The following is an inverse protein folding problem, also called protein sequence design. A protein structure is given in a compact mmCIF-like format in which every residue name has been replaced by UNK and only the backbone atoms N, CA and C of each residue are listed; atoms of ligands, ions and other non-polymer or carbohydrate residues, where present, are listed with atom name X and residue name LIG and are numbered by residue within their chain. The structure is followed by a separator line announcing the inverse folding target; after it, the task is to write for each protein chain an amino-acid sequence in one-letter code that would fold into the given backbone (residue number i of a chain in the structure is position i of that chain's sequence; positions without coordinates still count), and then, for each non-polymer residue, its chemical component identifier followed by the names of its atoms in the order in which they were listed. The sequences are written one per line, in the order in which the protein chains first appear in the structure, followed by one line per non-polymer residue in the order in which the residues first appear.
data_IF_721781463684
#
_entry.id   IF_721781463684
#
_cell.length_a   1.000
_cell.length_b   1.000
_cell.length_c   1.000
_cell.angle_alpha   90.00
_cell.angle_beta   90.00
_cell.angle_gamma   90.00
#
_symmetry.space_group_name_H-M   'P 1'
#
loop_
_entity.id
_entity.type
_entity.pdbx_description
1 polymer ?
#
# COMPACT_ATOMS: atom_id res chain seq x y z
N UNK A 1 -19.93 -18.93 -0.82
CA UNK A 1 -19.83 -19.13 0.81
C UNK A 1 -18.73 -17.48 1.53
N UNK A 2 -19.99 -17.49 2.59
CA UNK A 2 -19.07 -16.00 3.42
C UNK A 2 -18.70 -16.79 4.82
N UNK A 3 -17.42 -16.59 4.97
CA UNK A 3 -17.06 -17.18 6.70
C UNK A 3 -16.59 -16.32 7.12
N UNK A 4 -17.61 -15.98 8.71
CA UNK A 4 -17.78 -15.16 9.99
C UNK A 4 -16.93 -15.78 11.34
N UNK A 5 -16.46 -15.55 11.58
CA UNK A 5 -15.09 -16.15 13.11
C UNK A 5 -16.36 -15.56 13.95
N UNK A 6 -15.86 -15.54 15.26
CA UNK A 6 -16.61 -15.29 16.68
C UNK A 6 -16.07 -13.99 16.58
N UNK A 7 -17.06 -12.98 17.58
CA UNK A 7 -16.85 -11.91 18.42
C UNK A 7 -16.42 -10.88 16.91
N UNK A 8 -16.75 -10.85 15.62
CA UNK A 8 -17.46 -10.15 14.85
C UNK A 8 -18.20 -9.14 14.49
N UNK A 9 -18.26 -7.75 14.63
CA UNK A 9 -19.25 -6.87 14.26
C UNK A 9 -19.56 -6.30 12.88
N UNK A 10 -20.28 -6.37 12.36
CA UNK A 10 -20.87 -5.71 11.19
C UNK A 10 -21.87 -4.58 11.28
N UNK A 11 -21.60 -3.36 10.64
CA UNK A 11 -22.56 -2.61 10.93
C UNK A 11 -24.08 -2.78 9.98
N UNK A 12 -24.42 -1.92 9.64
CA UNK A 12 -25.99 -2.10 8.58
C UNK A 12 -25.69 -1.45 7.18
N UNK A 13 -26.46 -1.97 6.43
CA UNK A 13 -26.25 -2.05 5.15
C UNK A 13 -25.27 -2.46 4.80
N UNK A 14 -24.54 -3.01 4.88
CA UNK A 14 -22.99 -3.85 4.39
C UNK A 14 -23.20 -4.37 3.18
N UNK A 15 -22.57 -4.89 2.70
CA UNK A 15 -22.35 -5.71 1.04
C UNK A 15 -21.34 -6.45 0.88
N UNK A 16 -21.65 -7.90 1.72
CA UNK A 16 -20.31 -8.90 1.50
C UNK A 16 -20.88 -9.95 0.07
N UNK A 17 -19.47 -9.98 -0.53
CA UNK A 17 -20.09 -10.84 -1.65
C UNK A 17 -19.42 -12.35 -1.06
N UNK A 18 -19.26 -13.10 -2.01
CA UNK A 18 -19.28 -14.77 -2.09
C UNK A 18 -17.73 -14.80 -1.57
N UNK A 19 -17.39 -15.59 -0.70
CA UNK A 19 -15.65 -16.20 -0.31
C UNK A 19 -15.42 -14.82 0.53
N UNK A 20 -15.72 -13.75 0.95
CA UNK A 20 -15.47 -12.97 1.43
C UNK A 20 -15.25 -13.71 3.14
N UNK A 21 -13.58 -13.48 3.96
CA UNK A 21 -13.36 -14.25 5.01
C UNK A 21 -12.90 -13.56 6.37
N UNK A 22 -13.78 -13.04 7.48
CA UNK A 22 -14.01 -12.45 8.29
C UNK A 22 -12.63 -13.32 9.36
N UNK A 23 -12.04 -12.90 9.99
CA UNK A 23 -11.32 -13.64 11.44
C UNK A 23 -12.23 -13.15 12.57
N UNK A 24 -11.51 -13.76 13.72
CA UNK A 24 -11.86 -13.20 15.10
C UNK A 24 -12.01 -11.65 15.40
N UNK A 25 -12.81 -11.01 16.32
CA UNK A 25 -12.45 -9.72 16.82
C UNK A 25 -12.15 -8.42 15.34
N UNK A 26 -13.36 -8.92 15.19
CA UNK A 26 -13.20 -7.24 13.60
C UNK A 26 -14.17 -6.79 13.93
N UNK A 27 -14.26 -5.47 13.55
CA UNK A 27 -15.53 -4.75 13.42
C UNK A 27 -15.64 -3.18 12.31
N UNK A 28 -16.63 -4.03 11.75
CA UNK A 28 -16.84 -3.18 10.32
C UNK A 28 -18.01 -2.24 10.79
N UNK A 29 -18.19 -1.15 10.40
CA UNK A 29 -19.20 -0.12 10.39
C UNK A 29 -20.09 0.17 9.23
N UNK A 30 -20.57 0.95 9.09
CA UNK A 30 -21.95 1.12 8.09
C UNK A 30 -22.08 1.25 6.41
N UNK A 31 -22.56 0.59 5.78
CA UNK A 31 -22.11 0.95 4.56
C UNK A 31 -21.30 0.47 3.69
N UNK A 32 -20.23 -0.40 4.62
CA UNK A 32 -19.17 -1.23 3.84
C UNK A 32 -20.04 -2.44 2.96
N UNK A 33 -18.72 -1.91 1.98
CA UNK A 33 -18.52 -3.00 1.15
C UNK A 33 -17.19 -3.88 0.71
N UNK A 34 -17.51 -5.37 1.13
CA UNK A 34 -16.51 -6.15 1.16
C UNK A 34 -15.88 -7.14 -0.47
N UNK A 35 -15.77 -6.75 -1.12
CA UNK A 35 -15.99 -7.71 -2.91
C UNK A 35 -15.28 -9.30 -2.38
N UNK A 36 -15.52 -9.74 -3.49
CA UNK A 36 -14.93 -11.48 -3.55
C UNK A 36 -13.78 -11.65 -3.36
N UNK A 37 -13.70 -12.77 -2.35
CA UNK A 37 -12.01 -13.06 -1.73
C UNK A 37 -11.85 -12.09 -0.87
N UNK A 38 -12.02 -11.50 -0.32
CA UNK A 38 -11.19 -10.32 0.88
C UNK A 38 -11.02 -10.82 1.88
N UNK A 39 -10.13 -11.05 2.54
CA UNK A 39 -9.84 -11.48 4.02
C UNK A 39 -9.56 -10.26 4.82
N UNK A 40 -10.08 -10.17 6.05
CA UNK A 40 -10.28 -9.41 6.96
C UNK A 40 -9.79 -10.38 8.63
N UNK A 41 -8.74 -9.53 8.90
CA UNK A 41 -8.07 -10.12 10.35
C UNK A 41 -7.12 -10.97 10.02
N UNK A 42 -6.37 -11.20 8.93
CA UNK A 42 -5.48 -12.62 9.13
C UNK A 42 -4.63 -12.11 9.55
N UNK A 43 -3.68 -13.19 10.07
CA UNK A 43 -2.46 -12.64 10.86
C UNK A 43 -1.12 -11.98 10.28
N UNK A 44 -1.13 -11.11 10.59
CA UNK A 44 0.41 -10.22 10.31
C UNK A 44 1.64 -11.23 10.13
N UNK A 45 2.55 -10.46 9.21
CA UNK A 45 3.90 -11.36 9.22
C UNK A 45 5.12 -10.91 9.84
N UNK A 46 4.74 -11.24 11.44
CA UNK A 46 5.59 -11.58 12.44
C UNK A 46 6.15 -12.78 12.31
N UNK A 47 7.74 -12.88 12.76
CA UNK A 47 8.58 -13.69 12.75
C UNK A 47 9.65 -13.40 13.60
N UNK A 48 10.27 -14.08 14.78
CA UNK A 48 11.59 -13.71 15.38
C UNK A 48 12.62 -14.84 15.00
N UNK A 49 13.98 -14.68 14.66
CA UNK A 49 14.63 -15.77 15.00
C UNK A 49 15.14 -16.30 15.73
N UNK A 50 14.89 -17.28 15.80
CA UNK A 50 15.71 -18.46 17.48
C UNK A 50 15.74 -19.71 17.10
N UNK A 51 16.86 -19.98 17.85
CA UNK A 51 17.31 -21.29 17.85
C UNK A 51 18.08 -21.20 16.42
N UNK A 52 18.42 -20.28 15.03
CA UNK A 52 18.60 -20.45 13.80
C UNK A 52 17.26 -20.84 13.05
N UNK A 53 15.74 -20.76 13.49
CA UNK A 53 14.71 -20.76 13.09
C UNK A 53 14.03 -19.79 12.89
N UNK A 54 12.56 -19.16 12.02
CA UNK A 54 11.77 -18.56 12.56
C UNK A 54 10.42 -18.86 13.34
N UNK A 55 10.35 -18.28 14.65
CA UNK A 55 8.80 -18.77 15.50
C UNK A 55 8.26 -17.64 15.45
N UNK A 56 6.87 -17.62 15.07
CA UNK A 56 5.74 -16.78 14.65
C UNK A 56 5.54 -16.26 15.65
N UNK A 57 5.69 -14.79 15.78
CA UNK A 57 5.48 -13.98 16.94
C UNK A 57 3.53 -13.45 16.64
N UNK A 58 3.24 -13.62 17.67
CA UNK A 58 1.93 -13.49 18.40
C UNK A 58 0.68 -12.62 18.00
N UNK A 59 0.42 -12.71 17.20
CA UNK A 59 -1.06 -11.63 16.50
C UNK A 59 -2.30 -11.61 17.07
N UNK A 60 -2.45 -10.80 18.14
CA UNK A 60 -3.41 -11.14 19.06
C UNK A 60 -4.44 -9.61 19.39
N UNK A 61 -4.17 -8.73 18.38
CA UNK A 61 -4.52 -7.49 18.26
C UNK A 61 -5.92 -7.94 17.22
N UNK A 62 -6.99 -6.51 17.09
CA UNK A 62 -7.61 -6.78 16.04
C UNK A 62 -7.67 -5.79 14.72
N UNK A 63 -8.82 -5.92 13.79
CA UNK A 63 -8.98 -4.73 12.70
C UNK A 63 -10.40 -4.21 12.82
N UNK A 64 -10.00 -3.08 12.90
CA UNK A 64 -11.06 -1.71 12.82
C UNK A 64 -11.67 -1.44 11.15
N UNK A 65 -12.66 -1.28 11.05
CA UNK A 65 -13.31 -0.65 9.30
C UNK A 65 -13.96 0.41 9.88
N UNK A 66 -13.93 1.69 9.52
CA UNK A 66 -15.44 2.48 9.41
C UNK A 66 -16.47 2.41 8.53
N UNK A 67 -16.74 3.50 7.89
CA UNK A 67 -18.25 3.70 7.83
C UNK A 67 -18.30 3.33 5.87
N UNK A 68 -18.60 3.49 5.10
CA UNK A 68 -18.51 3.66 3.76
C UNK A 68 -17.28 3.20 3.47
N UNK A 69 -16.65 2.41 3.42
CA UNK A 69 -14.87 1.66 3.78
C UNK A 69 -15.70 0.35 1.75
N UNK A 70 -14.74 0.96 1.23
CA UNK A 70 -14.80 0.07 0.17
C UNK A 70 -13.81 -1.09 -0.15
N UNK A 71 -13.55 -2.21 0.07
CA UNK A 71 -12.78 -3.19 -0.17
C UNK A 71 -12.74 -4.38 -1.66
N UNK A 72 -11.80 -3.97 -2.60
CA UNK A 72 -11.69 -4.75 -3.63
C UNK A 72 -11.35 -6.09 -3.84
N UNK A 73 -11.39 -6.97 -5.18
CA UNK A 73 -11.37 -8.31 -4.71
C UNK A 73 -9.97 -8.84 -4.12
N UNK A 74 -9.89 -10.09 -3.47
CA UNK A 74 -9.15 -10.82 -3.14
C UNK A 74 -7.88 -9.85 -2.37
N UNK A 75 -8.04 -8.69 -1.37
CA UNK A 75 -7.53 -8.01 -0.98
C UNK A 75 -7.68 -8.42 0.35
N UNK A 76 -6.36 -8.31 1.16
CA UNK A 76 -6.00 -8.55 2.75
C UNK A 76 -6.31 -7.67 3.73
N UNK A 77 -6.72 -7.93 4.51
CA UNK A 77 -6.01 -6.68 6.11
C UNK A 77 -5.71 -7.39 7.32
N UNK A 78 -5.09 -7.29 7.57
CA UNK A 78 -3.96 -8.30 8.50
C UNK A 78 -4.54 -7.53 10.16
N UNK A 79 -4.91 -8.39 10.85
CA UNK A 79 -4.78 -8.00 12.24
C UNK A 79 -3.67 -7.19 12.82
N UNK A 80 -3.37 -6.11 13.90
CA UNK A 80 -2.48 -6.10 14.92
C UNK A 80 -1.65 -7.06 15.32
N UNK A 81 -0.43 -6.70 15.30
CA UNK A 81 0.41 -7.72 16.31
C UNK A 81 -0.06 -7.29 18.18
N UNK A 82 -0.02 -6.47 18.05
CA UNK A 82 -1.00 -5.91 19.62
C UNK A 82 -1.86 -4.58 19.17
N UNK A 83 -2.74 -4.04 19.58
CA UNK A 83 -3.63 -2.64 19.29
C UNK A 83 -4.79 -3.21 17.78
N UNK A 84 -4.41 -2.75 17.29
CA UNK A 84 -5.57 -2.12 15.82
C UNK A 84 -4.75 -1.95 14.82
N UNK A 85 -5.14 -2.65 13.71
CA UNK A 85 -5.04 -1.91 12.34
C UNK A 85 -6.24 -1.48 11.70
N UNK A 86 -6.24 -0.21 11.37
CA UNK A 86 -7.56 0.79 11.06
C UNK A 86 -7.98 0.70 9.60
N UNK A 87 -9.17 1.42 9.24
CA UNK A 87 -9.46 1.72 7.74
C UNK A 87 -10.52 2.67 8.57
N UNK A 88 -10.01 4.12 8.26
CA UNK A 88 -11.31 5.30 8.05
C UNK A 88 -12.12 5.16 7.40
N UNK A 89 -13.58 6.08 7.72
CA UNK A 89 -14.36 6.23 6.63
C UNK A 89 -14.25 5.98 5.62
N UNK A 90 -14.95 6.22 4.57
CA UNK A 90 -15.12 6.43 2.99
C UNK A 90 -13.60 5.67 2.27
N UNK A 91 -12.63 5.28 2.94
CA UNK A 91 -11.70 4.94 2.20
C UNK A 91 -12.18 4.18 1.17
N UNK A 92 -11.30 4.07 0.12
CA UNK A 92 -11.26 2.95 -0.68
C UNK A 92 -10.22 2.19 -1.65
N UNK A 93 -10.44 0.98 -1.17
CA UNK A 93 -9.07 0.15 -1.84
C UNK A 93 -9.42 -0.54 -2.99
N UNK A 94 -8.78 -0.56 -3.89
CA UNK A 94 -9.02 -1.59 -4.75
C UNK A 94 -8.50 -3.15 -4.94
N UNK A 95 -8.55 -3.76 -6.24
CA UNK A 95 -8.43 -4.71 -5.94
C UNK A 95 -6.86 -5.52 -5.79
N UNK A 96 -6.86 -6.54 -4.85
CA UNK A 96 -5.07 -7.33 -4.33
C UNK A 96 -3.97 -5.96 -3.45
N UNK A 97 -5.11 -5.54 -2.64
CA UNK A 97 -4.47 -4.43 -1.87
C UNK A 97 -4.15 -5.44 -0.92
N UNK A 98 -2.81 -4.83 -0.39
CA UNK A 98 -2.03 -5.88 1.18
C UNK A 98 -1.58 -4.53 2.37
N UNK A 99 -2.55 -4.53 3.20
CA UNK A 99 -2.81 -4.10 4.09
C UNK A 99 -2.35 -4.48 5.31
N UNK A 100 -1.48 -4.40 5.95
CA UNK A 100 0.19 -5.15 6.76
C UNK A 100 -0.56 -4.81 8.03
N UNK A 101 -0.27 -5.49 8.95
CA UNK A 101 -0.45 -5.17 10.87
C UNK A 101 -0.25 -3.95 11.31
N UNK A 102 -0.74 -3.53 12.09
CA UNK A 102 -0.70 -2.29 12.89
C UNK A 102 -0.91 -0.70 11.79
N UNK A 103 -1.20 -0.91 10.64
CA UNK A 103 -1.72 0.08 9.78
C UNK A 103 -2.38 0.80 10.23
N UNK A 104 -2.68 1.83 9.71
CA UNK A 104 -3.60 3.11 9.94
C UNK A 104 -4.10 3.78 8.72
N UNK A 105 -5.06 3.64 8.01
CA UNK A 105 -5.19 4.04 7.09
C UNK A 105 -6.58 5.26 7.36
N UNK A 106 -6.13 6.45 6.74
CA UNK A 106 -7.13 7.24 7.21
C UNK A 106 -8.41 7.59 6.67
N UNK A 107 -9.29 8.66 6.44
CA UNK A 107 -10.51 8.79 6.36
C UNK A 107 -10.37 9.19 4.53
N UNK A 108 -11.28 8.77 3.66
CA UNK A 108 -11.30 8.99 2.15
C UNK A 108 -9.84 8.72 1.44
N UNK A 109 -9.14 8.16 2.17
CA UNK A 109 -7.52 7.53 1.32
C UNK A 109 -8.57 6.75 0.38
N UNK A 110 -7.49 6.55 -1.03
CA UNK A 110 -7.72 5.85 -2.05
C UNK A 110 -6.57 4.69 -2.55
N UNK A 111 -6.26 3.84 -3.09
CA UNK A 111 -5.47 2.90 -2.98
C UNK A 111 -5.96 2.00 -4.05
N UNK A 112 -5.14 2.10 -5.04
CA UNK A 112 -5.28 1.77 -6.36
C UNK A 112 -4.67 0.12 -6.34
N UNK A 113 -5.10 -0.52 -7.38
CA UNK A 113 -4.63 -2.08 -7.29
C UNK A 113 -3.32 -2.37 -6.91
N UNK A 114 -3.04 -3.46 -6.44
CA UNK A 114 -1.78 -4.22 -6.10
C UNK A 114 -0.91 -3.49 -5.77
N UNK A 115 -1.44 -2.85 -4.94
CA UNK A 115 -0.60 -2.12 -3.82
C UNK A 115 -0.16 -2.48 -2.11
N UNK A 116 0.88 -2.69 -1.58
CA UNK A 116 1.31 -3.08 -0.44
C UNK A 116 1.45 -2.03 0.79
N UNK A 117 1.06 -2.16 1.83
CA UNK A 117 1.87 -1.58 2.51
C UNK A 117 2.22 -2.54 3.96
N UNK A 118 3.37 -2.11 4.01
CA UNK A 118 4.09 -3.14 5.05
C UNK A 118 3.49 -2.61 6.61
N UNK A 119 4.18 -3.59 8.04
CA UNK A 119 3.44 -3.45 9.13
C UNK A 119 3.77 -1.84 9.21
N UNK A 120 2.77 -1.30 10.70
CA UNK A 120 3.10 0.11 10.87
C UNK A 120 2.86 1.03 9.68
N UNK A 121 2.86 1.22 9.05
CA UNK A 121 2.22 2.23 8.03
C UNK A 121 1.32 3.59 7.97
N UNK A 122 1.12 4.71 8.44
CA UNK A 122 0.20 5.32 8.64
C UNK A 122 0.21 5.85 7.29
N UNK A 123 -1.36 6.10 6.61
CA UNK A 123 -1.46 6.96 5.77
C UNK A 123 -2.45 7.66 5.79
N UNK A 124 -2.67 8.87 6.15
CA UNK A 124 -3.50 10.13 6.50
C UNK A 124 -4.68 10.12 5.68
N UNK A 125 -5.31 11.32 6.12
CA UNK A 125 -6.66 11.70 5.09
C UNK A 125 -6.43 11.57 4.15
N UNK A 126 -7.44 11.83 3.06
CA UNK A 126 -7.54 12.18 1.29
C UNK A 126 -6.28 11.68 0.85
N UNK A 127 -4.98 10.73 1.58
CA UNK A 127 -4.09 10.64 0.61
C UNK A 127 -4.53 9.92 -0.52
N UNK A 128 -3.88 9.85 -1.77
CA UNK A 128 -4.06 8.96 -2.85
C UNK A 128 -2.69 7.80 -3.38
N UNK A 129 -3.41 7.03 -3.62
CA UNK A 129 -1.62 5.69 -3.61
C UNK A 129 -2.39 5.04 -4.78
N UNK A 130 -1.15 5.37 -6.17
CA UNK A 130 -1.25 4.41 -7.45
C UNK A 130 -1.64 3.22 -7.09
N UNK A 131 -1.56 2.42 -8.43
CA UNK A 131 -1.65 1.05 -9.09
C UNK A 131 0.26 0.53 -8.27
N UNK A 132 0.05 -0.58 -7.84
CA UNK A 132 1.76 -1.39 -7.49
C UNK A 132 2.87 -0.47 -6.49
N UNK A 133 2.14 0.30 -5.95
CA UNK A 133 3.06 1.12 -5.13
C UNK A 133 3.34 0.21 -3.79
N UNK A 134 4.70 -0.07 -3.31
CA UNK A 134 5.48 -0.41 -2.13
C UNK A 134 5.40 0.82 -0.60
N UNK A 135 4.71 0.26 0.14
CA UNK A 135 5.29 1.34 1.38
C UNK A 135 5.69 0.46 2.12
N UNK A 136 6.95 0.96 2.75
CA UNK A 136 7.75 -0.03 3.65
C UNK A 136 7.59 0.64 5.26
N UNK A 137 8.16 -0.34 6.01
CA UNK A 137 7.53 -0.54 7.24
C UNK A 137 7.62 0.80 7.95
N UNK A 138 6.92 1.40 8.87
CA UNK A 138 6.54 2.19 9.69
C UNK A 138 6.37 3.89 8.74
N UNK A 139 6.31 3.34 7.17
CA UNK A 139 6.70 4.85 6.80
C UNK A 139 5.06 5.30 6.88
N UNK A 140 5.23 6.94 7.03
CA UNK A 140 3.74 7.81 7.02
C UNK A 140 3.59 8.58 5.70
N UNK A 141 2.38 8.79 5.35
CA UNK A 141 1.91 9.66 4.06
C UNK A 141 1.01 10.56 4.83
N UNK A 142 1.29 11.32 4.94
CA UNK A 142 0.83 12.85 5.13
C UNK A 142 -0.42 13.07 4.34
N UNK A 143 -1.14 13.66 4.81
CA UNK A 143 -2.69 14.12 4.51
C UNK A 143 -2.53 14.40 2.76
N UNK A 144 -3.46 14.00 1.86
CA UNK A 144 -3.40 14.70 0.34
C UNK A 144 -2.32 14.42 -0.19
N UNK A 145 -1.15 13.66 0.73
CA UNK A 145 -0.01 13.01 -0.60
C UNK A 145 -0.44 12.53 -1.56
N UNK A 146 0.59 12.17 -2.55
CA UNK A 146 -0.17 11.33 -3.90
C UNK A 146 1.25 10.56 -4.07
N UNK A 147 1.13 9.69 -4.01
CA UNK A 147 2.20 8.52 -4.51
C UNK A 147 1.50 8.01 -6.31
N UNK A 148 2.30 8.09 -6.95
CA UNK A 148 2.31 7.90 -8.68
C UNK A 148 2.14 6.40 -8.59
N UNK A 149 1.71 5.75 -9.47
CA UNK A 149 2.05 4.28 -10.21
C UNK A 149 2.98 3.49 -9.85
N UNK A 150 3.25 2.32 -8.96
CA UNK A 150 4.46 2.13 -9.36
C UNK A 150 6.07 2.72 -8.27
N UNK A 151 5.72 3.51 -7.42
CA UNK A 151 6.50 4.10 -6.66
C UNK A 151 6.81 2.86 -5.63
N UNK A 152 8.37 3.24 -4.97
CA UNK A 152 8.54 2.98 -3.91
C UNK A 152 8.69 3.64 -2.77
N UNK A 153 8.25 3.45 -1.50
CA UNK A 153 8.29 4.51 -0.40
C UNK A 153 9.26 3.65 0.51
N UNK A 154 10.32 3.82 0.93
CA UNK A 154 11.59 3.28 2.19
C UNK A 154 10.99 2.69 3.34
N UNK A 155 11.10 2.12 3.86
CA UNK A 155 11.20 1.97 5.49
C UNK A 155 11.23 3.71 6.36
N UNK A 156 10.21 3.68 7.15
CA UNK A 156 10.24 4.80 7.90
C UNK A 156 10.52 6.32 7.37
N UNK A 157 10.05 6.22 5.67
CA UNK A 157 9.56 7.33 5.30
C UNK A 157 8.73 8.67 5.66
N UNK A 158 9.08 9.40 6.09
CA UNK A 158 7.43 10.60 5.71
C UNK A 158 7.53 10.99 4.26
N UNK A 159 6.47 10.99 3.70
CA UNK A 159 5.95 11.70 2.56
C UNK A 159 5.04 12.79 2.90
N UNK A 160 5.52 14.21 2.67
CA UNK A 160 4.97 15.52 3.91
C UNK A 160 3.34 15.59 2.79
N UNK A 161 2.26 16.31 3.44
CA UNK A 161 1.15 16.81 3.51
C UNK A 161 1.42 17.42 1.25
N UNK A 162 0.37 16.96 1.08
CA UNK A 162 0.20 17.67 -0.27
C UNK A 162 1.71 16.77 -1.73
N UNK A 163 2.26 15.99 -1.50
CA UNK A 163 3.58 16.05 -2.09
C UNK A 163 3.31 15.21 -2.74
N UNK A 164 3.23 14.97 -4.27
CA UNK A 164 3.65 14.14 -5.50
C UNK A 164 4.65 13.45 -5.44
N UNK A 165 4.50 12.13 -5.15
CA UNK A 165 6.04 11.62 -5.21
C UNK A 165 5.80 10.20 -6.73
N UNK A 166 7.19 10.15 -7.01
CA UNK A 166 6.93 9.20 -8.00
C UNK A 166 7.96 8.19 -8.24
N UNK A 167 8.13 7.60 -8.99
CA UNK A 167 9.92 6.18 -8.99
C UNK A 167 10.07 5.42 -7.56
N UNK A 168 10.89 5.01 -7.64
CA UNK A 168 11.53 3.74 -6.49
C UNK A 168 13.09 4.07 -6.45
N UNK A 169 13.45 4.46 -5.34
CA UNK A 169 12.69 5.23 -4.32
C UNK A 169 11.96 6.28 -5.04
N UNK A 170 10.57 5.93 -4.34
CA UNK A 170 9.71 7.54 -4.69
C UNK A 170 10.12 8.65 -4.12
N UNK A 171 10.38 9.65 -5.62
CA UNK A 171 11.06 11.14 -4.93
C UNK A 171 9.83 12.06 -5.54
N UNK A 172 9.89 13.50 -5.57
CA UNK A 172 9.18 14.65 -5.47
C UNK A 172 9.03 14.69 -7.33
N UNK A 173 8.00 14.52 -7.96
CA UNK A 173 7.77 14.62 -9.55
C UNK A 173 8.54 15.04 -10.55
N UNK A 174 8.62 16.51 -10.23
CA UNK A 174 10.19 17.01 -10.71
C UNK A 174 10.79 17.01 -10.99
N UNK A 175 11.42 16.46 -9.97
CA UNK A 175 12.78 16.10 -9.51
C UNK A 175 12.80 14.66 -10.45
N UNK A 176 11.96 13.90 -10.12
CA UNK A 176 11.98 12.62 -11.49
C UNK A 176 11.98 12.92 -12.31
N UNK A 177 11.55 13.70 -13.29
CA UNK A 177 10.96 14.23 -14.55
C UNK A 177 12.62 14.56 -14.97
N UNK A 178 13.09 15.71 -14.15
CA UNK A 178 14.33 16.29 -14.23
C UNK A 178 15.49 15.54 -14.48
N UNK A 179 15.40 14.56 -13.31
CA UNK A 179 16.39 13.74 -13.68
C UNK A 179 16.44 12.57 -14.85
N UNK A 180 15.36 12.22 -15.51
CA UNK A 180 14.78 11.49 -16.74
C UNK A 180 15.72 12.00 -17.90
N UNK A 181 14.98 13.40 -17.93
CA UNK A 181 15.56 14.20 -19.02
C UNK A 181 16.82 14.51 -18.98
N UNK A 182 17.82 14.69 -17.61
CA UNK A 182 19.23 14.43 -18.11
C UNK A 182 19.73 13.41 -18.72
N UNK A 183 19.37 11.79 -17.83
CA UNK A 183 19.69 10.51 -18.54
C UNK A 183 19.68 10.60 -19.71
N UNK A 184 18.41 10.86 -20.39
CA UNK A 184 18.02 10.81 -21.52
C UNK A 184 19.16 11.48 -22.84
N UNK A 185 19.70 13.29 -22.17
CA UNK A 185 20.33 13.65 -23.03
C UNK A 185 21.69 13.19 -23.19
N UNK A 186 21.93 12.81 -21.98
CA UNK A 186 23.57 11.94 -21.32
C UNK A 186 23.70 10.96 -22.77
N UNK A 187 22.96 10.33 -22.49
CA UNK A 187 22.40 9.01 -23.84
C UNK A 187 22.10 9.11 -25.30
N UNK A 188 22.02 10.68 -25.58
CA UNK A 188 21.95 11.10 -26.93
C UNK A 188 23.36 11.45 -27.39
N UNK A 189 24.31 12.26 -26.35
CA UNK A 189 25.15 12.84 -26.67
C UNK A 189 26.59 11.84 -26.72
N UNK A 190 26.15 10.30 -25.78
CA UNK A 190 27.35 9.63 -26.40
C UNK A 190 26.99 8.65 -27.55
N UNK A 191 26.05 9.18 -28.34
CA UNK A 191 25.55 8.26 -29.62
C UNK A 191 26.38 9.52 -30.58
N UNK A 192 26.08 10.34 -30.12
CA UNK A 192 26.63 11.44 -31.09
C UNK A 192 28.08 11.45 -31.50
N UNK A 193 28.85 10.99 -30.51
CA UNK A 193 30.46 11.34 -29.57
C UNK A 193 30.68 10.24 -31.26
N UNK A 194 30.11 8.84 -31.06
CA UNK A 194 30.56 7.70 -31.79
C UNK A 194 30.20 7.74 -33.56
N UNK A 195 29.99 8.94 -33.52
CA UNK A 195 29.25 9.00 -35.03
C UNK A 195 30.00 9.97 -35.86
N UNK A 196 31.50 10.03 -35.45
CA UNK A 196 32.64 11.19 -35.93
C UNK A 196 32.94 10.33 -37.55
N UNK A 197 33.28 11.50 -38.47
CA UNK A 197 33.68 11.07 -39.74
C UNK A 197 34.83 10.23 -39.69
N UNK A 198 35.07 8.88 -40.93
CA UNK A 198 35.69 7.90 -40.77
C UNK A 198 37.24 8.32 -41.20
N UNK A 199 38.16 8.09 -40.59
CA UNK A 199 39.65 8.92 -41.05
C UNK A 199 40.20 8.71 -42.53
N UNK A 200 39.98 9.32 -43.28
CA UNK A 200 40.37 9.54 -44.09
C UNK A 200 41.89 8.54 -44.96
N UNK A 201 41.87 7.30 -45.83
CA UNK A 201 42.49 6.79 -46.15
C UNK A 201 43.91 7.66 -46.53
N UNK A 202 45.01 7.02 -45.75
CA UNK A 202 46.66 7.50 -46.16
C UNK A 202 46.89 6.86 -46.99
N UNK A 203 47.07 7.99 -47.87
CA UNK A 203 48.02 7.35 -49.87
C UNK A 203 49.39 7.59 -49.46
#
# INVERSE_FOLDING_TARGET
MLFRSDYVHIGERCLLYPRVTIYPDVNIGDEVILHSGCVIGADGFGFVMTGGAYEKFPQIGRVEIGDRVEIGANSCVDRAALGVTSIGDGAKLDNLVHIGHNCRVGRHVVIAAQTGLSGGVVVEDYAVIGGQVGIGDKARIESRAVLGSGSGVLTSKIVRAGQVMWGTPARPLKEYLAQLALLSRLAKNKSSEKSGPPAAPSV
#
